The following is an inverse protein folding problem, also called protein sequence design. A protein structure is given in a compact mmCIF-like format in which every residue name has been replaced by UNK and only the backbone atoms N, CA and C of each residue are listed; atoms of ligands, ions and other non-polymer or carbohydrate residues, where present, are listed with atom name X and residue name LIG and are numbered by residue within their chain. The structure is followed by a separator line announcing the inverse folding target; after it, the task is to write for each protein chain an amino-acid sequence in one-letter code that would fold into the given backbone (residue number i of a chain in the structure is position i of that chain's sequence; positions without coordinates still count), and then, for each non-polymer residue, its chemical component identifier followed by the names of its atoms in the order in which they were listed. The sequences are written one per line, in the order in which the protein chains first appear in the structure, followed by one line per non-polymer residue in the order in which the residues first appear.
data_IF_430488382893
#
_entry.id   IF_430488382893
#
_cell.length_a   1.000
_cell.length_b   1.000
_cell.length_c   1.000
_cell.angle_alpha   90.00
_cell.angle_beta   90.00
_cell.angle_gamma   90.00
#
_symmetry.space_group_name_H-M   'P 1'
#
loop_
_entity.id
_entity.type
_entity.pdbx_description
1 polymer ?
#
# COMPACT_ATOMS: atom_id res chain seq x y z
N UNK A 1 3.21 -2.38 -15.02
CA UNK A 1 2.34 -3.42 -14.24
C UNK A 1 1.53 -2.94 -13.27
N UNK A 2 0.13 -4.14 -13.44
CA UNK A 2 -0.96 -3.40 -12.76
C UNK A 2 -0.92 -2.91 -10.92
N UNK A 3 -1.19 -1.96 -10.73
CA UNK A 3 -1.33 -1.81 -9.02
C UNK A 3 -1.28 -2.69 -8.23
N UNK A 4 -2.68 -3.53 -8.42
CA UNK A 4 -2.70 -4.80 -7.70
C UNK A 4 -1.79 -5.73 -7.75
N UNK A 5 -1.12 -6.19 -8.43
CA UNK A 5 0.05 -7.35 -8.65
C UNK A 5 1.22 -6.66 -8.36
N UNK A 6 1.85 -5.13 -8.47
CA UNK A 6 3.03 -4.98 -7.86
C UNK A 6 3.06 -4.66 -6.49
N UNK A 7 2.05 -4.20 -5.92
CA UNK A 7 1.76 -4.05 -4.23
C UNK A 7 1.67 -5.60 -4.06
N UNK A 8 0.94 -6.61 -4.88
CA UNK A 8 0.72 -7.68 -3.57
C UNK A 8 2.45 -8.08 -3.87
N UNK A 9 2.73 -8.47 -4.97
CA UNK A 9 3.96 -8.59 -5.08
C UNK A 9 4.89 -7.94 -4.28
N UNK A 10 5.68 -6.69 -4.10
CA UNK A 10 6.30 -6.07 -3.36
C UNK A 10 5.96 -5.95 -1.77
N UNK A 11 4.71 -6.48 -0.91
CA UNK A 11 4.37 -6.84 0.28
C UNK A 11 4.46 -8.12 0.45
N UNK A 12 3.95 -8.72 0.12
CA UNK A 12 3.85 -10.64 0.08
C UNK A 12 4.78 -11.22 -0.76
N UNK A 13 5.63 -11.06 -2.12
CA UNK A 13 5.61 -11.50 -2.83
C UNK A 13 4.84 -12.25 -3.87
N UNK A 14 3.82 -12.03 -3.36
CA UNK A 14 2.35 -12.70 -4.53
C UNK A 14 2.77 -12.64 -6.21
N UNK A 15 2.90 -13.40 -6.91
CA UNK A 15 2.54 -13.10 -8.41
C UNK A 15 1.65 -13.40 -9.24
N UNK A 16 0.27 -14.19 -8.50
CA UNK A 16 -0.82 -14.42 -8.95
C UNK A 16 -1.98 -13.69 -8.36
N UNK A 17 -3.20 -13.40 -8.96
CA UNK A 17 -4.20 -12.80 -8.54
C UNK A 17 -5.22 -14.43 -7.85
N UNK A 18 -5.14 -15.50 -7.96
CA UNK A 18 -4.92 -16.57 -7.09
C UNK A 18 -5.07 -16.61 -5.59
N UNK A 19 -5.91 -17.36 -5.51
CA UNK A 19 -5.61 -17.40 -3.65
C UNK A 19 -3.82 -18.34 -3.64
N UNK A 20 -3.10 -17.80 -3.01
CA UNK A 20 -1.89 -18.23 -2.74
C UNK A 20 -1.56 -17.94 -0.78
N UNK A 21 -0.21 -18.70 -0.84
CA UNK A 21 0.17 -18.48 0.82
C UNK A 21 0.51 -17.30 1.31
N UNK A 22 0.76 -16.20 0.23
CA UNK A 22 0.74 -15.08 0.83
C UNK A 22 -0.34 -14.02 1.23
N UNK A 23 -1.43 -14.67 1.18
CA UNK A 23 -2.67 -14.07 1.77
C UNK A 23 -3.40 -14.64 3.31
N UNK A 24 -2.00 -15.53 3.65
CA UNK A 24 -2.59 -15.82 5.08
C UNK A 24 -1.34 -15.66 5.69
N UNK A 25 -0.12 -14.95 5.53
CA UNK A 25 0.74 -14.16 5.66
C UNK A 25 0.27 -13.05 6.60
N UNK A 26 1.25 -13.10 8.03
CA UNK A 26 1.34 -12.09 9.29
C UNK A 26 2.85 -11.98 9.12
N UNK A 27 2.74 -10.62 9.19
CA UNK A 27 4.13 -10.00 9.59
C UNK A 27 4.72 -9.30 11.34
N UNK A 28 5.34 -9.67 11.37
CA UNK A 28 5.77 -9.18 12.83
C UNK A 28 4.99 -8.16 14.13
N UNK A 29 4.24 -6.91 13.25
CA UNK A 29 3.40 -6.62 14.16
C UNK A 29 2.12 -6.30 13.60
N UNK A 30 1.65 -7.79 13.02
CA UNK A 30 -0.12 -8.27 13.04
C UNK A 30 -0.17 -7.94 11.87
N UNK A 31 0.56 -7.42 10.91
CA UNK A 31 -0.11 -7.07 9.76
C UNK A 31 -0.71 -8.14 8.77
N UNK A 32 -1.92 -8.12 8.28
CA UNK A 32 -2.57 -9.53 7.18
C UNK A 32 -2.62 -9.21 5.75
N UNK A 33 -3.03 -10.29 5.64
CA UNK A 33 -3.43 -10.15 4.00
C UNK A 33 -2.19 -10.41 2.90
N UNK A 34 -2.09 -10.40 1.57
CA UNK A 34 -0.89 -10.42 0.89
C UNK A 34 -0.81 -8.95 0.52
N UNK A 35 -1.58 -7.45 1.14
CA UNK A 35 -1.02 -6.61 1.44
C UNK A 35 -0.57 -5.71 2.07
N UNK A 36 -0.31 -6.52 3.64
CA UNK A 36 0.08 -6.27 4.84
C UNK A 36 -0.46 -4.87 5.22
N UNK A 37 -1.85 -5.17 5.75
CA UNK A 37 -2.67 -3.91 6.21
C UNK A 37 -2.64 -4.50 7.96
N UNK A 38 -2.61 -3.02 8.18
CA UNK A 38 -2.64 -3.36 9.98
C UNK A 38 -4.10 -3.50 10.19
N UNK A 39 -4.69 -4.54 11.19
CA UNK A 39 -5.90 -5.03 11.71
C UNK A 39 -6.95 -3.90 12.02
N UNK A 40 -5.74 -2.97 12.42
CA UNK A 40 -7.20 -1.37 13.15
C UNK A 40 -7.27 -0.92 11.69
N UNK A 41 -6.52 -0.67 10.96
CA UNK A 41 -6.48 0.32 9.29
C UNK A 41 -7.89 -0.76 9.04
N UNK A 42 -7.57 -1.87 8.46
CA UNK A 42 -8.53 -3.17 7.97
C UNK A 42 -10.26 -2.61 8.44
N UNK A 43 -9.94 -2.47 9.84
CA UNK A 43 -11.13 -2.50 10.47
C UNK A 43 -12.05 -1.31 10.24
N UNK A 44 -11.84 -0.05 9.52
CA UNK A 44 -12.21 1.20 9.20
C UNK A 44 -13.36 1.72 8.10
N UNK A 45 -12.16 0.67 7.03
CA UNK A 45 -12.71 0.33 5.51
C UNK A 45 -13.68 -0.83 5.65
N UNK A 46 -13.83 -2.37 6.47
CA UNK A 46 -14.81 -3.02 6.04
C UNK A 46 -14.91 -3.45 7.66
N UNK A 47 -16.12 -4.34 7.74
CA UNK A 47 -16.56 -5.41 9.08
C UNK A 47 -16.24 -6.54 8.43
N UNK A 48 -15.59 -6.91 7.32
CA UNK A 48 -15.17 -8.37 7.06
C UNK A 48 -13.68 -8.79 7.79
N UNK A 49 -13.47 -9.57 8.19
CA UNK A 49 -12.15 -10.69 8.81
C UNK A 49 -11.93 -11.40 7.78
N UNK A 50 -11.97 -11.69 6.59
CA UNK A 50 -11.61 -12.06 5.53
C UNK A 50 -10.67 -11.53 4.91
N UNK A 51 -9.42 -11.69 6.14
CA UNK A 51 -8.13 -11.56 5.21
C UNK A 51 -7.24 -12.37 4.14
N UNK A 52 -7.82 -13.17 4.19
CA UNK A 52 -7.49 -13.92 3.28
C UNK A 52 -7.84 -14.53 1.93
N UNK A 53 -8.94 -13.74 1.50
CA UNK A 53 -9.33 -13.32 -0.10
C UNK A 53 -8.89 -12.27 -0.84
N UNK A 54 -8.52 -12.75 -1.90
CA UNK A 54 -7.93 -11.83 -2.40
C UNK A 54 -8.54 -10.81 -3.29
N UNK A 55 -9.96 -10.98 -3.15
CA UNK A 55 -11.15 -9.89 -3.76
C UNK A 55 -10.90 -9.13 -2.56
N UNK A 56 -11.40 -9.47 -1.41
CA UNK A 56 -11.72 -8.58 -0.23
C UNK A 56 -10.90 -7.68 0.01
N UNK A 57 -9.12 -8.12 0.39
CA UNK A 57 -8.20 -7.52 0.56
C UNK A 57 -8.26 -6.44 -0.36
N UNK A 58 -8.01 -6.94 -1.88
CA UNK A 58 -8.05 -5.56 -3.15
C UNK A 58 -8.67 -4.50 -2.65
N UNK A 59 -10.70 -5.22 -2.52
CA UNK A 59 -11.30 -4.54 -2.31
C UNK A 59 -10.97 -3.21 -0.97
N UNK A 60 -10.31 -3.90 0.01
CA UNK A 60 -10.27 -2.97 1.17
C UNK A 60 -8.77 -2.09 0.44
N UNK A 61 -7.83 -2.41 0.23
CA UNK A 61 -6.42 -1.58 -0.38
C UNK A 61 -7.11 -0.57 -1.07
N UNK A 62 -7.76 -0.55 -2.30
CA UNK A 62 -8.13 0.21 -3.30
C UNK A 62 -9.32 1.49 -2.23
N UNK A 63 -10.18 0.90 -1.65
CA UNK A 63 -10.56 2.09 -0.22
C UNK A 63 -9.60 2.83 0.54
N UNK A 64 -8.62 2.17 0.72
CA UNK A 64 -7.30 3.04 1.73
C UNK A 64 -6.46 3.99 0.66
N UNK A 65 -6.15 3.20 -0.41
CA UNK A 65 -5.21 4.06 -1.13
C UNK A 65 -6.21 5.16 -1.94
N UNK A 66 -7.33 5.28 -2.27
CA UNK A 66 -8.73 6.10 -2.84
C UNK A 66 -8.49 7.47 -1.68
N UNK A 67 -8.91 7.15 -0.33
CA UNK A 67 -8.48 7.97 0.83
C UNK A 67 -7.82 8.87 0.71
N UNK A 68 -6.13 8.04 1.03
CA UNK A 68 -5.34 8.72 1.18
C UNK A 68 -4.66 9.56 0.10
N UNK A 69 -4.90 9.09 -1.05
CA UNK A 69 -5.09 9.20 -2.43
C UNK A 69 -6.06 11.17 -2.47
N UNK A 70 -7.42 11.27 -1.94
CA UNK A 70 -7.81 12.10 -1.98
C UNK A 70 -7.48 12.88 -1.31
N UNK A 71 -6.95 12.35 0.59
CA UNK A 71 -6.11 13.63 1.16
C UNK A 71 -4.58 14.28 0.54
N UNK A 72 -4.21 13.23 0.19
CA UNK A 72 -2.65 14.29 -0.68
C UNK A 72 -3.18 15.10 -1.58
N UNK A 73 -4.09 15.16 -2.81
CA UNK A 73 -4.54 15.85 -3.81
C UNK A 73 -5.08 17.37 -2.76
N UNK A 74 -6.29 17.12 -1.68
CA UNK A 74 -6.54 18.29 -1.03
C UNK A 74 -5.39 18.80 -0.27
N UNK A 75 -4.34 18.36 -0.34
CA UNK A 75 -3.08 19.06 0.34
C UNK A 75 -2.34 19.82 -0.41
N UNK A 76 -1.96 18.86 -1.49
CA UNK A 76 -0.71 19.02 -2.57
C UNK A 76 -1.17 19.90 -3.88
N UNK A 77 -2.66 19.75 -4.23
CA UNK A 77 -3.23 20.18 -5.83
C UNK A 77 -2.44 19.44 -6.63
N UNK A 78 -2.17 18.18 -6.54
CA UNK A 78 -2.02 17.15 -7.57
C UNK A 78 -2.05 15.19 -7.51
N UNK A 79 -2.44 14.53 -8.40
CA UNK A 79 -1.88 13.27 -8.16
C UNK A 79 -0.69 12.88 -7.66
N UNK A 80 -0.49 11.55 -6.62
CA UNK A 80 0.75 11.22 -6.42
C UNK A 80 1.45 10.61 -7.25
N UNK A 81 3.15 10.52 -7.65
CA UNK A 81 3.26 9.28 -8.67
C UNK A 81 3.31 8.05 -7.52
N UNK A 82 3.87 7.18 -8.19
CA UNK A 82 4.39 5.64 -7.89
C UNK A 82 4.95 5.57 -6.75
N UNK A 83 6.07 6.95 -6.83
CA UNK A 83 6.79 6.84 -5.16
C UNK A 83 6.03 7.10 -4.32
N UNK A 84 4.93 8.24 -4.55
CA UNK A 84 4.23 8.63 -3.75
C UNK A 84 3.69 8.02 -3.17
N UNK A 85 2.81 7.41 -4.47
CA UNK A 85 1.36 6.31 -4.01
C UNK A 85 1.80 5.54 -3.16
N UNK A 86 2.89 4.83 -3.15
CA UNK A 86 3.80 3.81 -2.01
C UNK A 86 4.25 4.38 -0.81
N UNK A 87 4.73 5.67 -0.74
CA UNK A 87 4.75 6.52 0.54
C UNK A 87 3.39 6.45 1.35
N UNK A 88 2.32 6.85 0.56
CA UNK A 88 0.91 6.73 1.25
C UNK A 88 0.89 5.03 1.68
N UNK A 89 1.13 4.03 0.95
CA UNK A 89 0.96 2.79 1.34
C UNK A 89 1.57 2.80 2.46
N UNK A 90 2.76 2.89 2.65
CA UNK A 90 3.65 2.43 3.50
C UNK A 90 3.71 2.84 5.33
N UNK A 91 4.23 4.59 4.55
CA UNK A 91 4.09 5.40 5.85
C UNK A 91 3.27 7.00 5.83
N UNK A 92 2.31 6.35 5.54
CA UNK A 92 1.56 7.50 5.30
C UNK A 92 1.46 8.88 6.78
N UNK A 93 1.57 8.47 7.79
CA UNK A 93 1.30 9.78 8.91
C UNK A 93 2.89 9.98 8.48
N UNK A 94 3.95 9.83 8.00
CA UNK A 94 5.70 10.30 8.19
C UNK A 94 5.46 11.22 7.08
N UNK A 95 4.96 10.45 5.84
CA UNK A 95 5.06 11.21 5.03
C UNK A 95 4.00 12.68 4.47
N UNK A 96 2.94 12.59 5.63
CA UNK A 96 1.91 13.71 5.84
C UNK A 96 3.07 14.66 6.70
N UNK A 97 3.76 14.47 7.63
CA UNK A 97 4.50 15.21 8.94
C UNK A 97 5.74 15.69 7.96
N UNK A 98 6.23 14.91 7.09
CA UNK A 98 6.76 15.68 5.78
C UNK A 98 6.82 16.74 5.05
N UNK A 99 5.23 16.96 4.81
CA UNK A 99 4.96 18.16 4.20
C UNK A 99 4.29 17.42 2.86
N UNK A 100 4.31 15.85 2.13
CA UNK A 100 4.44 15.04 1.35
C UNK A 100 5.10 16.12 0.19
N UNK A 101 6.31 16.36 0.96
CA UNK A 101 7.82 16.17 -0.35
C UNK A 101 8.54 15.22 -0.20
N UNK A 102 8.63 14.11 -0.87
CA UNK A 102 9.59 12.82 -0.98
C UNK A 102 10.64 13.12 -0.54
N UNK A 103 11.54 14.22 -0.65
CA UNK A 103 13.13 14.50 -0.50
C UNK A 103 13.19 14.29 1.18
N UNK A 104 11.85 14.73 2.14
CA UNK A 104 12.20 14.90 3.56
C UNK A 104 11.64 13.30 4.69
N UNK A 105 11.57 12.62 3.58
CA UNK A 105 11.08 11.06 3.98
C UNK A 105 12.31 10.58 4.16
N UNK A 106 12.30 9.65 5.48
CA UNK A 106 13.50 8.73 5.77
C UNK A 106 14.05 8.49 4.33
N UNK A 107 15.44 7.93 4.17
CA UNK A 107 16.50 7.41 3.07
C UNK A 107 15.42 6.11 3.19
N UNK A 108 15.63 5.33 4.11
CA UNK A 108 15.18 3.82 3.77
C UNK A 108 13.48 3.60 3.28
N UNK A 109 12.67 4.30 3.51
CA UNK A 109 11.08 4.57 3.30
C UNK A 109 11.43 5.00 2.04
N UNK A 110 12.25 6.15 1.49
CA UNK A 110 12.32 6.73 0.02
C UNK A 110 12.85 5.28 -1.05
N UNK A 111 14.19 4.72 -0.56
CA UNK A 111 14.54 4.02 -1.22
C UNK A 111 13.32 2.27 -1.57
N UNK A 112 12.95 2.29 -0.32
CA UNK A 112 12.14 1.18 -0.71
C UNK A 112 10.41 1.65 -1.44
N UNK A 113 10.57 3.12 -1.36
CA UNK A 113 9.38 3.30 -2.26
C UNK A 113 9.78 3.51 -3.57
N UNK A 114 10.78 3.86 -3.70
CA UNK A 114 11.76 3.82 -4.98
C UNK A 114 11.82 2.56 -5.83
N UNK A 115 12.15 1.61 -4.99
CA UNK A 115 12.17 0.06 -5.33
C UNK A 115 10.45 -0.21 -5.82
N UNK A 116 9.87 0.16 -5.39
CA UNK A 116 8.10 -0.07 -5.84
C UNK A 116 8.08 0.65 -7.03
N UNK A 117 8.66 1.85 -7.53
CA UNK A 117 7.75 2.90 -8.19
C UNK A 117 8.69 2.24 -9.63
N UNK A 118 10.00 2.13 -9.33
CA UNK A 118 10.33 1.22 -10.51
C UNK A 118 9.97 0.00 -11.10
N UNK A 119 9.36 -0.92 -9.98
CA UNK A 119 8.44 -2.24 -10.33
C UNK A 119 7.22 -2.01 -11.15
N UNK A 120 6.60 -0.45 -10.98
CA UNK A 120 5.06 -0.38 -11.38
C UNK A 120 5.82 0.26 -12.87
N UNK A 121 6.91 0.96 -13.10
CA UNK A 121 7.48 1.28 -14.28
C UNK A 121 8.00 0.08 -15.54
N UNK A 122 8.02 -1.03 -15.12
CA UNK A 122 8.68 -2.28 -15.69
C UNK A 122 7.05 -2.60 -16.27
N UNK A 123 7.23 -2.47 -17.72
CA UNK A 123 6.00 -2.80 -18.65
C UNK A 123 5.62 -4.54 -18.80
#
# INVERSE_FOLDING_TARGET
MPLRQSLAMFESGATSLRRSAADALREGSGEVSRFQIMPEVWRRYTRSRDYENPEVAWSVTQRILADRAAQFRKETGREPNPLELYLLWNKPGHFAECGYVASRVKADYRQRAQRFANLQSLR
#
